data_IF_741751433001
#
_entry.id   IF_741751433001
#
_cell.length_a   1.000
_cell.length_b   1.000
_cell.length_c   1.000
_cell.angle_alpha   90.00
_cell.angle_beta   90.00
_cell.angle_gamma   90.00
#
_symmetry.space_group_name_H-M   'P 1'
#
loop_
_entity.id
_entity.type
_entity.pdbx_description
1 polymer ?
#
# COMPACT_ATOMS: atom_id res chain seq x y z
N UNK A 1 -0.69 12.10 -14.27
CA UNK A 1 -0.35 13.59 -13.56
C UNK A 1 -0.09 13.24 -12.26
N UNK A 2 0.58 13.22 -10.84
CA UNK A 2 0.11 13.83 -9.78
C UNK A 2 0.19 15.10 -9.33
N UNK A 3 -0.67 15.87 -9.34
CA UNK A 3 -0.39 17.42 -8.58
C UNK A 3 -0.13 17.53 -7.44
N UNK A 4 0.36 18.36 -6.20
CA UNK A 4 0.74 18.51 -5.02
C UNK A 4 -1.08 18.46 -4.36
N UNK A 5 -2.30 19.33 -4.92
CA UNK A 5 -2.83 18.91 -4.28
C UNK A 5 -4.04 17.72 -3.78
N UNK A 6 -3.54 17.34 -5.15
CA UNK A 6 -4.00 15.58 -5.01
C UNK A 6 -2.76 14.84 -3.50
N UNK A 7 -1.86 14.89 -3.42
CA UNK A 7 -1.37 14.20 -3.13
C UNK A 7 -1.37 13.56 -1.45
N UNK A 8 -2.29 14.81 -1.04
CA UNK A 8 -2.51 14.37 0.66
C UNK A 8 -3.54 13.41 0.88
N UNK A 9 -4.72 13.26 -0.28
CA UNK A 9 -5.95 11.91 -0.56
C UNK A 9 -4.92 10.79 -1.12
N UNK A 10 -3.97 10.80 -2.42
CA UNK A 10 -3.35 9.65 -2.89
C UNK A 10 -2.36 9.04 -1.45
N UNK A 11 -2.04 9.69 -0.49
CA UNK A 11 -1.48 9.38 0.38
C UNK A 11 -2.21 8.76 1.54
N UNK A 12 -3.12 8.80 2.08
CA UNK A 12 -4.52 7.90 2.95
C UNK A 12 -4.92 6.90 1.97
N UNK A 13 -5.40 7.33 1.18
CA UNK A 13 -5.83 5.75 -0.05
C UNK A 13 -4.71 4.57 -0.32
N UNK A 14 -3.35 5.16 -0.58
CA UNK A 14 -2.64 4.13 -0.23
C UNK A 14 -2.56 3.06 1.16
N UNK A 15 -2.21 4.46 2.21
CA UNK A 15 -2.49 3.73 3.54
C UNK A 15 -3.52 2.82 3.99
N UNK A 16 -4.69 3.34 3.05
CA UNK A 16 -6.09 2.26 3.46
C UNK A 16 -5.91 1.11 2.89
N UNK A 17 -5.48 1.47 1.72
CA UNK A 17 -5.54 -0.04 0.65
C UNK A 17 -4.11 -0.86 1.32
N UNK A 18 -3.01 -0.85 2.10
CA UNK A 18 -2.47 -1.62 2.73
C UNK A 18 -2.78 -2.38 3.70
N UNK A 19 -3.46 -1.54 5.04
CA UNK A 19 -4.27 -1.96 5.91
C UNK A 19 -4.94 -2.64 5.70
N UNK A 20 -5.87 -2.54 4.23
CA UNK A 20 -6.48 -3.75 3.92
C UNK A 20 -6.56 -4.99 3.30
N UNK A 21 -5.18 -5.02 2.59
CA UNK A 21 -4.33 -5.95 2.29
C UNK A 21 -3.81 -6.70 3.69
N UNK A 22 -3.47 -6.21 4.51
CA UNK A 22 -2.86 -6.83 5.88
C UNK A 22 -3.93 -7.36 6.81
N UNK A 23 -5.37 -7.03 6.58
CA UNK A 23 -6.37 -7.69 7.30
C UNK A 23 -7.13 -8.60 6.85
N UNK A 24 -6.99 -8.94 5.60
CA UNK A 24 -7.23 -9.69 4.35
C UNK A 24 -6.47 -10.82 4.52
N UNK A 25 -5.04 -10.67 4.80
CA UNK A 25 -3.83 -11.66 5.08
C UNK A 25 -4.25 -12.19 6.50
N UNK A 26 -4.70 -11.21 7.80
CA UNK A 26 -4.79 -12.04 8.93
C UNK A 26 -6.37 -12.71 8.90
N UNK A 27 -6.70 -11.96 8.19
CA UNK A 27 -7.97 -12.78 8.44
C UNK A 27 -8.21 -14.39 7.54
N UNK A 28 -7.52 -14.82 6.31
CA UNK A 28 -7.25 -15.74 5.98
C UNK A 28 -6.57 -16.79 6.75
N UNK A 29 -5.50 -16.07 7.32
CA UNK A 29 -4.36 -16.93 8.76
C UNK A 29 -5.58 -17.42 9.70
N UNK A 30 -6.47 -16.40 10.23
CA UNK A 30 -7.50 -17.17 10.89
C UNK A 30 -8.38 -17.97 11.13
N UNK A 31 -8.73 -17.73 9.45
CA UNK A 31 -9.36 -18.95 8.91
C UNK A 31 -8.79 -20.10 9.22
N UNK A 32 -7.88 -20.43 8.61
CA UNK A 32 -7.14 -21.53 8.26
C UNK A 32 -6.49 -22.09 9.60
N UNK A 33 -5.58 -21.18 10.62
CA UNK A 33 -5.89 -21.65 11.85
C UNK A 33 -7.39 -22.67 12.80
N UNK A 34 -8.43 -21.35 12.78
CA UNK A 34 -9.88 -22.60 12.67
C UNK A 34 -10.50 -23.65 12.31
N UNK A 35 -10.24 -23.76 11.54
CA UNK A 35 -9.66 -24.82 10.23
C UNK A 35 -9.32 -25.99 10.27
N UNK A 36 -8.02 -25.80 11.31
CA UNK A 36 -6.99 -26.82 11.59
C UNK A 36 -5.98 -27.02 10.51
N UNK A 37 -5.91 -26.09 9.24
CA UNK A 37 -5.13 -25.91 8.02
C UNK A 37 -4.06 -25.51 8.45
N UNK A 38 -3.35 -25.52 7.37
CA UNK A 38 -1.98 -25.04 7.16
C UNK A 38 -2.18 -23.51 6.71
N UNK A 39 -1.21 -22.36 7.64
CA UNK A 39 -1.85 -21.39 7.13
C UNK A 39 -1.35 -20.95 5.83
N UNK A 40 -2.05 -20.56 4.78
CA UNK A 40 -1.82 -19.80 3.68
C UNK A 40 -0.55 -19.07 3.25
N UNK A 41 0.37 -19.65 2.19
CA UNK A 41 1.89 -18.81 1.58
C UNK A 41 1.56 -17.94 1.12
N UNK A 42 1.76 -16.53 1.87
CA UNK A 42 1.73 -15.71 0.91
C UNK A 42 2.97 -15.25 0.10
N UNK A 43 2.73 -15.68 -1.47
CA UNK A 43 4.33 -15.62 -2.03
C UNK A 43 4.10 -14.34 -2.94
N UNK A 44 5.46 -13.65 -3.21
CA UNK A 44 6.12 -12.50 -3.83
C UNK A 44 6.02 -11.38 -2.94
N UNK A 45 6.30 -10.27 -3.33
CA UNK A 45 6.81 -8.96 -2.66
C UNK A 45 5.11 -7.91 -2.51
N UNK A 46 4.77 -7.93 -1.29
CA UNK A 46 3.60 -7.53 -0.55
C UNK A 46 3.11 -5.98 -1.43
N UNK A 47 2.11 -5.87 -0.89
CA UNK A 47 1.68 -4.48 -1.36
C UNK A 47 2.38 -3.30 -0.73
N UNK A 48 2.63 -3.59 0.60
CA UNK A 48 3.48 -2.47 1.60
C UNK A 48 4.76 -2.30 1.21
N UNK A 49 5.54 -3.41 0.72
CA UNK A 49 6.61 -3.20 0.15
C UNK A 49 6.78 -2.52 -0.99
N UNK A 50 6.19 -2.82 -1.83
CA UNK A 50 5.98 -1.89 -2.56
C UNK A 50 5.21 -0.46 -2.66
N UNK A 51 4.28 0.01 -1.80
CA UNK A 51 4.07 0.95 -1.42
C UNK A 51 4.48 2.09 -0.92
N UNK A 52 5.52 1.74 0.19
CA UNK A 52 6.40 2.12 1.15
C UNK A 52 6.67 3.39 0.28
N UNK A 53 8.13 2.86 -0.46
CA UNK A 53 8.97 3.85 -1.03
C UNK A 53 8.62 4.96 -2.16
N UNK A 54 7.43 4.48 -2.08
CA UNK A 54 6.40 5.07 -3.29
C UNK A 54 5.75 6.34 -2.35
N UNK A 55 4.88 5.76 -1.61
CA UNK A 55 4.74 7.01 -0.69
C UNK A 55 5.20 8.20 -0.08
N UNK A 56 6.66 7.89 0.28
CA UNK A 56 8.00 8.31 0.63
C UNK A 56 8.01 9.46 -0.12
N UNK A 57 8.23 8.96 -1.65
CA UNK A 57 8.15 9.52 -2.93
C UNK A 57 7.11 10.69 -2.82
N UNK A 58 5.76 10.58 -2.66
CA UNK A 58 5.02 11.54 -2.73
C UNK A 58 5.34 12.49 -1.59
N UNK A 59 5.24 12.14 -0.51
CA UNK A 59 5.59 12.86 0.57
C UNK A 59 6.60 14.07 0.14
N UNK A 60 7.70 13.66 -0.57
CA UNK A 60 8.63 14.72 -0.35
C UNK A 60 8.29 15.34 -1.86
N UNK A 61 7.67 14.90 -2.76
CA UNK A 61 7.31 16.17 -3.78
C UNK A 61 6.29 16.93 -3.54
N UNK A 62 5.87 16.62 -2.33
CA UNK A 62 4.37 17.46 -1.71
C UNK A 62 5.77 18.18 -0.74
N UNK A 63 6.36 17.95 -0.27
CA UNK A 63 6.89 19.37 0.32
C UNK A 63 7.42 20.30 -0.23
N UNK A 64 7.92 20.05 -1.58
CA UNK A 64 9.11 20.52 -2.71
C UNK A 64 7.72 20.97 -4.00
N UNK A 65 6.47 21.09 -3.55
CA UNK A 65 5.27 21.17 -4.38
C UNK A 65 6.08 20.74 -5.88
N UNK A 66 6.09 19.74 -6.36
CA UNK A 66 6.79 18.94 -7.29
C UNK A 66 5.33 18.15 -7.96
N UNK A 67 5.11 18.30 -8.76
CA UNK A 67 4.21 17.30 -9.96
C UNK A 67 4.81 16.02 -9.61
N UNK A 68 4.07 14.72 -9.46
CA UNK A 68 4.59 13.53 -10.25
C UNK A 68 4.61 13.16 -11.62
N UNK A 69 5.00 13.08 -12.90
CA UNK A 69 4.86 12.75 -13.73
C UNK A 69 5.14 11.68 -14.18
N UNK A 70 4.91 10.49 -15.07
CA UNK A 70 4.88 9.39 -14.87
C UNK A 70 5.34 9.22 -16.95
N UNK A 71 6.34 8.85 -16.92
CA UNK A 71 7.14 9.18 -18.87
C UNK A 71 5.88 8.88 -19.85
N UNK A 72 5.36 9.88 -20.66
CA UNK A 72 4.33 9.64 -21.77
C UNK A 72 5.38 10.30 -22.68
#
# INVERSE_FOLDING_TARGET
ILLPEDMPEAIEKLQAAIQADEDHKAQLIKEAQEQGEAPPRFEGISLRQRAVPFIEMIKRSHKAEKEIVWGV
#
